data_IF_287994409158
#
_entry.id   IF_287994409158
#
_cell.length_a   1.000
_cell.length_b   1.000
_cell.length_c   1.000
_cell.angle_alpha   90.00
_cell.angle_beta   90.00
_cell.angle_gamma   90.00
#
_symmetry.space_group_name_H-M   'P 1'
#
loop_
_entity.id
_entity.type
_entity.pdbx_description
1 polymer ?
#
# COMPACT_ATOMS: atom_id res chain seq x y z
N UNK A 1 6.28 15.33 19.21
CA UNK A 1 6.55 14.56 18.45
C UNK A 1 5.21 14.42 17.99
N UNK A 2 3.73 14.15 18.33
CA UNK A 2 2.89 13.55 17.88
C UNK A 2 2.44 15.08 17.28
N UNK A 3 2.07 15.82 17.91
CA UNK A 3 1.79 17.20 17.37
C UNK A 3 3.20 17.91 15.91
N UNK A 4 4.00 17.74 16.09
CA UNK A 4 5.07 17.91 14.79
C UNK A 4 5.09 16.86 13.42
N UNK A 5 4.98 15.73 13.79
CA UNK A 5 4.41 14.35 13.07
C UNK A 5 3.18 14.75 12.28
N UNK A 6 2.04 15.09 13.04
CA UNK A 6 0.66 15.15 12.40
C UNK A 6 0.69 16.72 11.31
N UNK A 7 1.54 17.54 11.81
CA UNK A 7 1.91 18.92 11.29
C UNK A 7 2.45 18.34 9.91
N UNK A 8 3.49 17.63 10.01
CA UNK A 8 4.53 17.12 8.62
C UNK A 8 3.40 15.68 7.68
N UNK A 9 2.63 15.55 8.33
CA UNK A 9 1.73 14.42 7.53
C UNK A 9 0.93 15.76 6.85
N UNK A 10 0.11 16.38 7.49
CA UNK A 10 -1.09 17.36 6.56
C UNK A 10 0.16 18.06 5.71
N UNK A 11 1.25 18.58 5.95
CA UNK A 11 1.84 19.34 4.97
C UNK A 11 1.87 18.76 3.79
N UNK A 12 2.38 17.31 3.60
CA UNK A 12 2.62 16.69 2.99
C UNK A 12 1.51 16.16 1.95
N UNK A 13 0.31 15.47 2.60
CA UNK A 13 -0.93 14.98 1.93
C UNK A 13 -1.96 16.51 1.44
N UNK A 14 -1.14 17.92 2.03
CA UNK A 14 -1.34 19.25 1.30
C UNK A 14 -1.13 19.23 -0.26
N UNK A 15 0.40 18.81 -0.10
CA UNK A 15 1.31 18.94 -1.09
C UNK A 15 0.83 17.36 -2.55
N UNK A 16 0.32 16.62 -1.92
CA UNK A 16 -0.28 15.69 -2.76
C UNK A 16 -1.43 15.82 -3.36
N UNK A 17 -2.39 16.76 -2.62
CA UNK A 17 -3.51 17.43 -2.72
C UNK A 17 -3.72 18.62 -4.32
N UNK A 18 -2.28 19.06 -4.03
CA UNK A 18 -2.39 20.01 -5.50
C UNK A 18 -1.60 19.54 -6.56
N UNK A 19 -1.30 17.88 -5.92
CA UNK A 19 -0.58 17.17 -7.56
C UNK A 19 -1.48 16.40 -8.04
N UNK A 20 -2.60 15.95 -7.08
CA UNK A 20 -3.47 14.82 -7.74
C UNK A 20 -4.97 15.26 -7.19
N UNK A 21 -5.71 14.32 -6.56
CA UNK A 21 -7.55 15.02 -6.01
C UNK A 21 -7.37 13.74 -4.86
N UNK A 22 -6.90 14.05 -3.91
CA UNK A 22 -6.81 13.48 -1.92
C UNK A 22 -8.34 13.99 -1.46
N UNK A 23 -9.16 12.33 -0.98
CA UNK A 23 -10.05 12.42 -0.07
C UNK A 23 -9.57 11.76 1.23
N UNK A 24 -9.67 12.56 2.05
CA UNK A 24 -9.96 11.58 3.34
C UNK A 24 -11.31 11.18 3.75
N UNK A 25 -11.16 10.05 3.77
CA UNK A 25 -12.25 9.59 4.31
C UNK A 25 -11.91 9.13 5.81
N UNK A 26 -11.83 10.07 6.81
CA UNK A 26 -11.16 9.26 8.13
C UNK A 26 -12.37 7.93 8.64
N UNK A 27 -11.65 6.92 8.68
CA UNK A 27 -12.47 5.94 9.08
C UNK A 27 -11.97 5.51 10.41
N UNK A 28 -13.08 6.04 11.69
CA UNK A 28 -12.71 5.70 12.75
C UNK A 28 -13.46 4.59 12.95
N UNK A 29 -12.94 3.71 12.76
CA UNK A 29 -13.61 2.17 12.59
C UNK A 29 -13.63 1.55 14.07
N UNK A 30 -14.02 1.23 14.99
CA UNK A 30 -13.88 1.08 16.70
C UNK A 30 -13.39 -0.32 16.66
N UNK A 31 -12.76 -0.84 15.30
CA UNK A 31 -13.00 -2.34 15.31
C UNK A 31 -12.07 -2.68 13.86
N UNK A 32 -11.29 -1.51 14.45
CA UNK A 32 -9.52 -2.55 13.16
C UNK A 32 -9.35 -3.46 13.03
N UNK A 33 -8.86 -3.78 14.66
CA UNK A 33 -7.81 -4.48 14.90
C UNK A 33 -8.75 -6.27 15.10
N UNK A 34 -10.23 -5.40 15.30
CA UNK A 34 -11.11 -6.97 14.92
C UNK A 34 -10.95 -7.50 13.22
N UNK A 35 -11.49 -6.66 12.77
CA UNK A 35 -11.16 -6.93 11.13
C UNK A 35 -10.10 -7.26 10.79
N UNK A 36 -8.35 -7.15 10.85
CA UNK A 36 -7.42 -7.50 10.33
C UNK A 36 -7.30 -9.30 11.37
N UNK A 37 -7.70 -9.01 12.46
CA UNK A 37 -7.57 -10.54 13.13
C UNK A 37 -8.53 -11.47 12.79
N UNK A 38 -9.89 -11.00 12.16
CA UNK A 38 -11.00 -11.96 11.76
C UNK A 38 -10.37 -12.62 10.07
N UNK A 39 -9.57 -11.91 9.38
CA UNK A 39 -8.89 -12.20 8.11
C UNK A 39 -7.53 -12.76 8.48
N UNK A 40 -7.32 -13.15 9.74
CA UNK A 40 -5.86 -14.03 9.95
C UNK A 40 -4.56 -13.49 10.01
N UNK A 41 -5.04 -11.69 10.35
CA UNK A 41 -3.09 -11.06 10.41
C UNK A 41 -3.60 -10.61 11.74
N UNK A 42 -1.83 -10.77 12.48
CA UNK A 42 -1.60 -10.02 13.84
C UNK A 42 -1.48 -8.68 13.42
N UNK A 43 -2.10 -7.62 14.76
CA UNK A 43 -2.16 -5.87 14.50
C UNK A 43 -0.73 -6.27 15.14
N UNK A 44 0.50 -5.90 14.67
CA UNK A 44 1.83 -5.56 14.86
C UNK A 44 1.87 -3.99 15.44
N UNK A 45 3.03 -3.38 15.77
CA UNK A 45 3.06 -2.24 16.42
C UNK A 45 3.32 -1.55 15.12
N UNK A 46 3.88 -1.78 14.11
CA UNK A 46 4.58 -0.62 13.13
C UNK A 46 2.86 -0.85 12.50
N UNK A 47 2.04 -2.18 12.33
CA UNK A 47 0.80 -2.07 11.44
C UNK A 47 -0.33 -0.37 12.27
N UNK A 48 -0.27 -0.64 13.70
CA UNK A 48 -0.75 0.46 14.62
C UNK A 48 -0.06 1.59 13.68
N UNK A 49 0.93 1.73 14.21
CA UNK A 49 1.46 3.68 13.99
C UNK A 49 1.26 3.99 12.59
N UNK A 50 0.84 2.71 11.68
CA UNK A 50 0.86 3.36 10.35
C UNK A 50 -0.45 3.43 10.13
N UNK A 51 -1.89 3.20 10.74
CA UNK A 51 -3.12 3.35 10.65
C UNK A 51 -3.35 4.59 11.72
N UNK A 52 -2.77 4.44 12.73
CA UNK A 52 -2.73 5.66 13.41
C UNK A 52 -2.73 6.97 12.71
N UNK A 53 -1.53 6.75 11.97
CA UNK A 53 -1.31 7.86 11.09
C UNK A 53 -1.90 8.36 9.72
N UNK A 54 -2.37 6.79 9.10
CA UNK A 54 -3.29 7.08 7.37
C UNK A 54 -3.90 6.21 7.23
N UNK A 55 -5.01 5.80 8.39
CA UNK A 55 -6.11 5.32 7.93
C UNK A 55 -6.98 6.11 7.52
N UNK A 56 -7.86 5.64 6.57
CA UNK A 56 -9.06 6.47 5.43
C UNK A 56 -8.55 7.25 4.83
N UNK A 57 -7.05 7.72 4.21
CA UNK A 57 -6.60 8.14 2.83
C UNK A 57 -7.00 7.52 1.58
N UNK A 58 -7.37 7.92 0.68
CA UNK A 58 -7.92 7.80 -0.79
C UNK A 58 -6.94 9.07 -1.30
N UNK A 59 -6.57 8.44 -2.84
CA UNK A 59 -5.52 9.45 -3.28
C UNK A 59 -5.26 9.17 -4.60
N UNK A 60 -6.38 9.97 -5.44
CA UNK A 60 -6.49 9.81 -6.69
C UNK A 60 -5.17 10.20 -7.12
N UNK A 61 -4.96 9.74 -9.19
CA UNK A 61 -3.51 10.42 -9.55
C UNK A 61 -3.69 9.50 -10.53
N UNK A 62 -3.09 10.39 -11.89
CA UNK A 62 -3.20 10.07 -13.08
C UNK A 62 -2.01 9.20 -13.44
N UNK A 63 -2.35 7.66 -14.13
CA UNK A 63 -1.21 6.69 -14.32
C UNK A 63 -1.96 6.64 -15.95
N UNK A 64 -0.66 6.36 -16.91
CA UNK A 64 -0.97 5.99 -18.17
C UNK A 64 -1.93 6.42 -18.64
N UNK A 65 -2.46 6.77 -18.71
CA UNK A 65 -3.59 8.04 -19.27
C UNK A 65 -4.70 7.77 -18.53
N UNK A 66 -5.19 6.99 -17.76
CA UNK A 66 -6.27 6.68 -16.89
C UNK A 66 -5.99 7.29 -15.37
N UNK A 67 -6.88 7.73 -14.68
CA UNK A 67 -7.16 7.59 -12.98
C UNK A 67 -6.85 6.58 -12.13
N UNK A 68 -5.90 6.65 -11.45
CA UNK A 68 -6.00 5.40 -10.50
C UNK A 68 -6.50 5.60 -9.35
N UNK A 69 -6.49 5.13 -8.15
CA UNK A 69 -6.80 5.50 -6.83
C UNK A 69 -5.33 4.37 -5.83
N UNK A 70 -5.03 4.94 -4.62
CA UNK A 70 -4.66 4.47 -3.32
C UNK A 70 -5.28 4.76 -2.54
N UNK A 71 -5.89 3.72 -1.89
CA UNK A 71 -6.35 3.52 -0.49
C UNK A 71 -5.85 2.93 0.63
N UNK A 72 -6.01 3.40 1.28
CA UNK A 72 -5.33 3.24 3.33
C UNK A 72 -6.26 2.68 4.04
N UNK A 73 -7.81 2.34 3.41
CA UNK A 73 -8.69 2.14 4.25
C UNK A 73 -8.77 0.75 4.21
N UNK A 74 -8.96 0.39 5.53
CA UNK A 74 -8.97 -0.68 6.25
C UNK A 74 -9.95 -1.95 5.24
N UNK A 75 -11.23 -1.57 4.39
CA UNK A 75 -11.77 -2.11 4.13
C UNK A 75 -11.20 -2.63 2.37
N UNK A 76 -10.68 -1.44 1.72
CA UNK A 76 -10.51 -1.52 0.92
C UNK A 76 -8.92 -2.71 0.82
N UNK A 77 -8.04 -2.22 1.64
CA UNK A 77 -6.93 -3.32 2.38
C UNK A 77 -7.29 -4.35 2.21
N UNK A 78 -8.40 -5.03 2.82
CA UNK A 78 -8.84 -6.19 3.38
C UNK A 78 -9.81 -7.38 2.00
N UNK A 79 -10.56 -6.23 1.18
CA UNK A 79 -10.99 -6.56 0.05
C UNK A 79 -9.52 -6.84 -1.28
N UNK A 80 -8.73 -6.49 -1.16
CA UNK A 80 -7.30 -6.23 -2.09
C UNK A 80 -7.45 -7.92 -2.42
N UNK A 81 -7.03 -8.84 -3.89
CA UNK A 81 -7.15 -10.02 -3.63
C UNK A 81 -5.73 -10.77 -3.29
N UNK A 82 -4.66 -9.13 -3.46
CA UNK A 82 -3.56 -10.26 -2.71
C UNK A 82 -3.20 -9.58 -1.50
N UNK A 83 -4.04 -9.14 -0.86
CA UNK A 83 -3.68 -9.33 0.84
C UNK A 83 -4.38 -10.22 1.71
N UNK A 84 -4.06 -11.67 1.18
CA UNK A 84 -3.90 -12.57 2.15
C UNK A 84 -3.04 -12.97 3.14
N UNK A 85 -2.88 -14.04 4.33
CA UNK A 85 -1.89 -14.35 5.19
C UNK A 85 -1.00 -15.47 4.22
N UNK A 86 -1.76 -16.44 3.39
CA UNK A 86 -0.65 -17.06 2.45
C UNK A 86 -0.30 -15.95 1.47
N UNK A 87 -0.18 -15.46 0.89
CA UNK A 87 0.24 -14.34 0.03
C UNK A 87 1.43 -13.49 0.79
N UNK A 88 0.72 -13.17 2.08
CA UNK A 88 1.98 -12.22 2.99
C UNK A 88 3.45 -12.91 3.51
N UNK A 89 2.84 -14.48 3.41
CA UNK A 89 3.99 -15.19 4.13
C UNK A 89 4.72 -15.46 2.67
N UNK A 90 4.35 -15.54 1.45
CA UNK A 90 5.11 -15.64 0.34
C UNK A 90 5.68 -14.41 -0.04
N UNK A 91 5.29 -12.95 0.04
CA UNK A 91 5.49 -12.16 0.00
C UNK A 91 7.20 -11.86 1.22
N UNK A 92 6.86 -12.48 1.59
CA UNK A 92 7.76 -12.01 3.51
C UNK A 92 8.87 -13.07 2.90
N UNK A 93 8.69 -14.03 2.65
CA UNK A 93 10.01 -14.82 2.43
C UNK A 93 10.92 -14.49 0.96
N UNK A 94 10.46 -13.84 0.22
CA UNK A 94 10.72 -13.28 -0.99
C UNK A 94 11.86 -11.94 -0.88
N UNK A 95 11.19 -11.10 -0.39
CA UNK A 95 11.32 -9.56 0.14
C UNK A 95 12.66 -10.33 1.08
N UNK A 96 12.72 -11.12 1.97
CA UNK A 96 13.41 -11.24 2.96
C UNK A 96 13.42 -10.62 4.70
N UNK A 97 11.97 -9.89 4.16
CA UNK A 97 11.43 -9.40 5.42
C UNK A 97 10.13 -9.25 5.56
N UNK A 98 9.76 -8.95 6.86
CA UNK A 98 8.20 -9.55 6.85
C UNK A 98 7.31 -8.02 6.06
N UNK A 99 6.06 -8.63 5.29
CA UNK A 99 5.35 -7.32 4.95
C UNK A 99 3.91 -7.72 5.98
N UNK A 100 3.12 -6.26 5.50
CA UNK A 100 1.23 -6.74 5.96
C UNK A 100 0.96 -5.91 5.17
N UNK A 101 -0.45 -5.93 4.44
CA UNK A 101 -1.42 -5.20 3.77
C UNK A 101 -1.78 -4.17 4.60
N UNK A 102 -1.68 -2.72 3.98
CA UNK A 102 -2.07 -1.56 4.64
C UNK A 102 -2.76 -0.99 3.89
N UNK A 103 -3.21 -1.78 2.76
CA UNK A 103 -3.82 -0.52 1.75
C UNK A 103 -4.61 -1.36 0.11
N UNK A 104 -5.06 -0.82 -0.85
CA UNK A 104 -4.91 -1.22 -2.15
C UNK A 104 -4.79 0.17 -3.09
N UNK A 105 -4.06 -0.86 -4.26
CA UNK A 105 -4.31 0.32 -5.36
C UNK A 105 -4.81 -0.02 -6.60
N UNK A 106 -4.59 0.79 -8.02
CA UNK A 106 -5.37 0.46 -8.88
C UNK A 106 -6.51 0.10 -9.03
N UNK A 107 -7.64 0.85 -8.00
CA UNK A 107 -8.94 -0.07 -8.36
C UNK A 107 -8.88 -1.07 -7.76
N UNK A 108 -8.21 -0.96 -6.39
CA UNK A 108 -8.01 -2.44 -5.56
C UNK A 108 -7.43 -3.52 -6.51
N UNK A 109 -7.14 -3.47 -7.72
CA UNK A 109 -5.85 -4.61 -8.11
C UNK A 109 -5.10 -5.22 -7.33
N UNK A 110 -4.22 -3.95 -6.82
CA UNK A 110 -3.09 -4.10 -6.56
C UNK A 110 -3.14 -3.99 -4.78
N UNK A 111 -2.63 -4.62 -4.13
CA UNK A 111 -2.30 -4.79 -2.48
C UNK A 111 -1.60 -3.75 -2.58
N UNK A 112 -1.74 -2.79 -1.60
CA UNK A 112 -0.40 -2.08 -0.96
C UNK A 112 -0.11 -2.70 0.06
N UNK A 113 1.40 -2.95 0.47
CA UNK A 113 2.13 -3.58 1.73
C UNK A 113 3.00 -2.31 2.40
N UNK A 114 3.18 -2.78 3.73
CA UNK A 114 4.15 -2.15 4.48
C UNK A 114 5.18 -3.04 5.04
N UNK A 115 6.89 -3.22 4.79
CA UNK A 115 7.27 -3.92 5.13
C UNK A 115 7.71 -3.49 6.45
N UNK A 116 8.61 -4.12 7.21
CA UNK A 116 8.92 -3.93 8.19
C UNK A 116 9.93 -2.55 8.80
N UNK A 117 10.47 -2.68 8.10
CA UNK A 117 11.36 -1.58 7.18
C UNK A 117 11.34 -0.38 6.97
N UNK A 118 9.74 -0.36 7.51
CA UNK A 118 9.58 0.91 6.49
C UNK A 118 9.20 1.41 4.86
N UNK A 119 9.54 0.42 4.49
CA UNK A 119 8.96 0.13 2.70
C UNK A 119 7.87 -0.20 1.97
N UNK A 120 7.74 0.57 0.97
CA UNK A 120 5.92 0.61 0.76
C UNK A 120 6.18 -0.24 -0.73
N UNK A 121 5.43 -1.53 -0.73
CA UNK A 121 5.21 -1.89 -2.03
C UNK A 121 4.08 -2.63 -2.79
N UNK A 122 4.05 -2.42 -4.02
CA UNK A 122 2.68 -3.66 -4.61
C UNK A 122 2.94 -4.97 -4.97
N UNK A 123 1.85 -5.28 -4.36
CA UNK A 123 1.76 -6.71 -5.02
C UNK A 123 0.65 -6.58 -5.95
N UNK A 124 0.83 -7.70 -7.38
CA UNK A 124 -0.35 -8.07 -8.17
C UNK A 124 0.01 -9.78 -8.74
N UNK A 125 -0.56 -9.63 -9.89
CA UNK A 125 -0.34 -10.96 -10.62
C UNK A 125 0.95 -11.04 -11.12
N UNK A 126 1.02 -10.06 -11.60
CA UNK A 126 2.85 -9.39 -11.79
C UNK A 126 3.88 -9.58 -11.56
N UNK A 127 3.88 -9.77 -10.12
CA UNK A 127 4.45 -9.71 -9.08
C UNK A 127 4.55 -8.94 -8.08
N UNK A 128 6.11 -8.52 -6.82
CA UNK A 128 6.42 -7.37 -5.81
C UNK A 128 6.52 -6.31 -6.56
N UNK A 129 6.55 -5.21 -6.72
CA UNK A 129 7.22 -4.01 -6.85
C UNK A 129 7.79 -3.00 -5.99
N UNK A 130 9.11 -2.78 -5.68
CA UNK A 130 9.02 -1.50 -4.42
C UNK A 130 9.15 -0.71 -4.70
N UNK A 131 8.66 0.52 -3.95
CA UNK A 131 8.03 1.81 -4.52
C UNK A 131 8.87 2.79 -3.58
N UNK A 132 8.85 2.98 -2.79
CA UNK A 132 9.65 3.78 -1.74
C UNK A 132 9.79 3.59 -0.18
N UNK A 133 10.79 4.21 0.92
CA UNK A 133 10.77 4.07 1.94
C UNK A 133 10.13 5.25 2.54
N UNK A 134 9.34 4.94 3.16
CA UNK A 134 7.73 6.00 4.15
C UNK A 134 6.63 6.58 3.05
N UNK A 135 5.65 6.13 3.38
CA UNK A 135 4.38 6.22 2.86
C UNK A 135 4.03 8.02 2.17
N UNK A 136 4.81 8.69 3.05
CA UNK A 136 4.56 10.51 2.43
C UNK A 136 5.53 10.18 1.35
N UNK A 137 6.83 9.55 1.07
CA UNK A 137 7.84 9.60 -0.02
C UNK A 137 7.17 8.51 -1.13
N UNK A 138 6.30 7.61 -0.47
CA UNK A 138 5.73 6.86 -1.83
C UNK A 138 4.42 7.46 -2.16
N UNK A 139 3.42 7.83 -1.93
CA UNK A 139 2.62 8.82 -2.08
C UNK A 139 3.04 9.89 -3.29
N UNK A 140 4.00 10.39 -2.89
CA UNK A 140 4.06 11.58 -3.93
C UNK A 140 4.88 10.86 -5.08
N UNK A 141 5.72 9.90 -4.67
CA UNK A 141 6.75 9.35 -6.11
C UNK A 141 5.07 8.46 -6.86
N UNK A 142 4.40 8.40 -6.21
CA UNK A 142 2.66 7.73 -7.08
C UNK A 142 2.32 8.71 -7.70
N UNK A 143 1.94 10.03 -7.68
CA UNK A 143 1.37 11.05 -7.91
C UNK A 143 2.51 11.27 -9.05
N UNK A 144 3.47 11.68 -8.98
CA UNK A 144 4.48 12.51 -9.65
C UNK A 144 5.13 10.94 -10.82
N UNK A 145 5.02 10.10 -10.96
CA UNK A 145 5.26 8.47 -11.92
C UNK A 145 6.48 8.52 -11.63
N UNK A 146 7.66 9.06 -10.12
CA UNK A 146 8.71 9.19 -10.04
C UNK A 146 8.88 8.13 -9.04
N UNK A 147 9.11 6.72 -9.78
CA UNK A 147 9.32 5.67 -8.72
C UNK A 147 10.86 4.66 -9.51
N UNK A 148 11.18 3.65 -9.07
CA UNK A 148 11.81 3.03 -9.81
C UNK A 148 10.86 1.79 -9.40
N UNK A 149 10.45 1.42 -10.98
CA UNK A 149 9.61 0.34 -11.77
C UNK A 149 9.96 -0.31 -11.56
N UNK A 150 11.39 -1.65 -10.66
CA UNK A 150 12.00 -2.43 -10.59
C UNK A 150 10.75 -3.75 -9.91
N UNK A 151 10.76 -4.89 -10.34
CA UNK A 151 9.66 -5.93 -10.65
C UNK A 151 10.25 -7.10 -9.78
N UNK A 152 9.76 -7.68 -8.99
CA UNK A 152 10.39 -8.97 -8.40
C UNK A 152 9.20 -9.94 -8.40
N UNK A 153 9.41 -10.62 -10.05
CA UNK A 153 8.17 -11.81 -10.75
C UNK A 153 7.72 -12.64 -9.92
N UNK A 154 6.70 -12.81 -9.41
CA UNK A 154 6.14 -13.76 -8.75
C UNK A 154 5.88 -15.49 -10.32
N UNK A 155 7.08 -16.17 -9.98
CA UNK A 155 7.00 -17.31 -10.71
C UNK A 155 6.31 -17.97 -10.51
N UNK A 156 5.51 -18.33 -11.27
CA UNK A 156 4.00 -19.25 -11.14
C UNK A 156 4.50 -20.81 -10.74
N UNK A 157 3.98 -21.78 -10.13
CA UNK A 157 4.21 -22.58 -10.08
C UNK A 157 4.25 -23.79 -11.25
N UNK A 158 4.29 -23.08 -12.67
CA UNK A 158 4.89 -23.57 -13.67
C UNK A 158 6.10 -23.00 -13.75
N UNK A 159 6.72 -22.15 -13.46
CA UNK A 159 7.97 -21.32 -13.96
C UNK A 159 7.96 -20.47 -14.27
N UNK A 160 6.56 -20.16 -15.57
CA UNK A 160 6.55 -19.01 -16.27
C UNK A 160 6.87 -17.37 -15.68
N UNK A 161 7.40 -16.68 -16.01
CA UNK A 161 7.41 -15.36 -15.96
C UNK A 161 6.19 -14.76 -16.65
N UNK A 162 4.96 -14.05 -15.79
CA UNK A 162 3.95 -13.48 -16.55
C UNK A 162 4.33 -11.94 -16.38
N UNK A 163 4.88 -11.48 -17.58
CA UNK A 163 6.35 -10.34 -18.23
C UNK A 163 5.37 -9.52 -19.27
N UNK A 164 4.00 -9.99 -19.41
CA UNK A 164 3.27 -9.61 -20.68
C UNK A 164 2.22 -8.25 -20.43
N UNK A 165 2.07 -7.58 -19.07
CA UNK A 165 0.73 -6.18 -18.99
C UNK A 165 1.17 -5.00 -18.62
N UNK A 166 2.71 -5.07 -19.21
CA UNK A 166 3.34 -3.45 -19.43
C UNK A 166 4.33 -2.99 -20.19
N UNK A 167 3.46 -3.70 -21.35
CA UNK A 167 4.04 -3.13 -22.90
C UNK A 167 2.84 -1.64 -23.56
#
# INVERSE_FOLDING_TARGET
MKEEHARSVDSVLAAIASLGSLSVNPTSAPNIERWYAEDGFEMTEWLRSFLDSYEGLTIRYPFMNRVCSLSTTVKACLEAPHATPRSMRVYSKRIGIPVLPVGAAFETEDALLLARNGDFLFASDAGIQWFAHGFENSARALVTGDWDRKFYPIKSASGETLAHLLT
#
